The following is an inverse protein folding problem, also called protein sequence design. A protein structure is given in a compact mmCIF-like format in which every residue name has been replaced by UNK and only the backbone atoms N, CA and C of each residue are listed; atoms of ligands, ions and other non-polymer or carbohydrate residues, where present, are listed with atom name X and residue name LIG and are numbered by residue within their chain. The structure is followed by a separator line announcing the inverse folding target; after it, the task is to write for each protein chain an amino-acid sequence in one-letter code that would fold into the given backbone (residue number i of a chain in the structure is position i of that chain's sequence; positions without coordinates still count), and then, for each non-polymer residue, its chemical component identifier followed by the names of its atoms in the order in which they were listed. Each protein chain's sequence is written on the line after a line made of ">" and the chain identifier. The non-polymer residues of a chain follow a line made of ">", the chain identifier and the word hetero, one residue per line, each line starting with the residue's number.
data_IF_702414241752
#
_entry.id   IF_702414241752
#
_cell.length_a   1.000
_cell.length_b   1.000
_cell.length_c   1.000
_cell.angle_alpha   90.00
_cell.angle_beta   90.00
_cell.angle_gamma   90.00
#
_symmetry.space_group_name_H-M   'P 1'
#
loop_
_entity.id
_entity.type
_entity.pdbx_description
1 polymer ?
#
# COMPACT_ATOMS: atom_id res chain seq x y z
N UNK A 1 -10.26 8.42 -6.63
CA UNK A 1 -8.80 8.33 -5.99
C UNK A 1 -8.21 6.77 -6.72
N UNK A 2 -7.73 6.23 -7.16
CA UNK A 2 -7.17 4.86 -6.99
C UNK A 2 -6.16 4.94 -5.99
N UNK A 3 -6.78 3.81 -5.46
CA UNK A 3 -6.37 2.91 -4.40
C UNK A 3 -4.64 2.84 -4.65
N UNK A 4 -3.93 2.92 -3.66
CA UNK A 4 -2.27 3.09 -4.08
C UNK A 4 -2.58 1.38 -4.23
N UNK A 5 -3.07 0.45 -3.56
CA UNK A 5 -2.51 -0.87 -3.41
C UNK A 5 -3.40 -1.25 -5.06
N UNK A 6 -4.28 -1.06 -5.36
CA UNK A 6 -4.17 -1.51 -6.93
C UNK A 6 -3.74 -1.37 -7.98
N UNK A 7 -2.56 -0.53 -7.81
CA UNK A 7 -1.52 0.10 -9.00
C UNK A 7 -0.31 -1.09 -8.98
N UNK A 8 0.17 -1.23 -7.91
CA UNK A 8 1.21 -1.83 -7.13
C UNK A 8 0.60 -3.50 -7.65
N UNK A 9 -0.36 -3.80 -7.31
CA UNK A 9 -1.11 -5.30 -7.88
C UNK A 9 -0.95 -5.65 -9.48
N UNK A 10 -1.32 -4.24 -9.87
CA UNK A 10 -1.09 -4.50 -11.53
C UNK A 10 -0.04 -4.84 -12.10
N UNK A 11 1.07 -3.58 -11.94
CA UNK A 11 2.66 -3.78 -11.85
C UNK A 11 3.01 -4.73 -11.98
N UNK A 12 3.07 -5.62 -10.61
CA UNK A 12 3.02 -7.08 -10.21
C UNK A 12 2.78 -8.15 -11.48
N UNK A 13 1.53 -8.32 -11.70
CA UNK A 13 0.36 -8.75 -12.39
C UNK A 13 1.83 -8.37 -14.22
N UNK A 14 1.26 -7.33 -14.47
CA UNK A 14 2.06 -7.35 -15.88
C UNK A 14 3.69 -7.88 -15.63
N UNK A 15 4.76 -7.44 -15.02
CA UNK A 15 5.68 -8.10 -14.86
C UNK A 15 5.52 -9.69 -14.65
N UNK A 16 5.09 -10.12 -13.66
CA UNK A 16 4.51 -11.93 -14.09
C UNK A 16 4.07 -12.48 -15.69
N UNK A 17 3.44 -11.59 -16.44
CA UNK A 17 3.52 -11.92 -17.71
C UNK A 17 4.74 -12.13 -18.37
N UNK A 18 4.81 -10.93 -18.57
CA UNK A 18 6.39 -10.63 -19.37
C UNK A 18 7.40 -11.65 -19.18
N UNK A 19 8.31 -12.09 -17.44
CA UNK A 19 8.72 -13.17 -17.37
C UNK A 19 8.16 -14.28 -17.14
N UNK A 20 6.78 -14.55 -17.38
CA UNK A 20 6.28 -15.65 -17.23
C UNK A 20 5.90 -16.90 -16.22
N UNK A 21 6.21 -15.75 -15.05
CA UNK A 21 5.95 -16.01 -13.74
C UNK A 21 5.19 -15.43 -12.90
N UNK A 22 3.99 -15.33 -13.03
CA UNK A 22 2.99 -15.02 -12.33
C UNK A 22 2.92 -15.03 -11.23
N UNK A 23 2.78 -16.53 -10.77
CA UNK A 23 2.62 -16.64 -9.54
C UNK A 23 3.89 -15.95 -8.37
N UNK A 24 5.14 -16.22 -8.87
CA UNK A 24 6.04 -15.80 -7.72
C UNK A 24 6.12 -13.87 -7.93
N UNK A 25 5.70 -13.69 -9.33
CA UNK A 25 5.63 -12.44 -8.99
C UNK A 25 4.58 -11.49 -8.49
N UNK A 26 3.34 -12.23 -8.16
CA UNK A 26 2.27 -12.21 -6.86
C UNK A 26 2.57 -12.05 -5.98
N UNK A 27 3.19 -13.81 -5.50
CA UNK A 27 3.50 -13.27 -4.37
C UNK A 27 4.87 -12.25 -3.74
N UNK A 28 5.37 -11.96 -4.51
CA UNK A 28 6.45 -11.02 -4.36
C UNK A 28 5.65 -9.67 -4.08
N UNK A 29 5.02 -9.27 -5.00
CA UNK A 29 4.36 -7.89 -5.03
C UNK A 29 3.33 -8.13 -3.69
N UNK A 30 2.69 -8.94 -3.32
CA UNK A 30 1.86 -9.35 -2.31
C UNK A 30 2.76 -8.68 -0.73
N UNK A 31 3.62 -9.31 -0.99
CA UNK A 31 4.24 -9.04 0.47
C UNK A 31 5.08 -7.75 0.31
N UNK A 32 5.26 -6.99 -0.88
CA UNK A 32 5.67 -5.21 -1.05
C UNK A 32 4.77 -4.69 -0.02
N UNK A 33 3.03 -4.83 -0.68
CA UNK A 33 2.07 -4.19 -0.51
C UNK A 33 1.53 -4.33 0.66
N UNK A 34 2.04 -5.44 1.55
CA UNK A 34 1.72 -5.73 3.22
C UNK A 34 1.84 -4.33 3.61
N UNK A 35 3.61 -3.95 3.14
CA UNK A 35 3.92 -2.30 4.02
C UNK A 35 3.60 -1.40 3.48
N UNK A 36 2.73 -1.09 2.47
CA UNK A 36 2.30 -0.12 2.06
C UNK A 36 1.08 0.08 2.42
N UNK A 37 0.13 -0.78 3.04
CA UNK A 37 -0.90 -0.69 3.39
C UNK A 37 -1.31 0.02 4.07
N UNK A 38 -0.03 0.34 5.82
CA UNK A 38 -0.56 1.73 6.26
C UNK A 38 -0.20 2.86 5.99
N UNK A 39 0.23 3.34 4.78
CA UNK A 39 1.11 4.24 3.89
C UNK A 39 -0.41 5.10 3.97
N UNK A 40 -0.17 6.43 4.40
CA UNK A 40 -1.17 7.58 4.11
C UNK A 40 -0.69 8.72 3.41
N UNK A 41 -1.56 9.44 2.69
CA UNK A 41 -0.94 10.48 2.39
C UNK A 41 -1.77 12.29 2.86
N UNK A 42 -1.67 12.63 4.18
CA UNK A 42 -1.99 13.26 4.64
C UNK A 42 -1.83 14.54 3.70
N UNK A 43 -2.67 15.26 3.67
CA UNK A 43 -2.37 16.56 2.50
C UNK A 43 -1.77 16.12 0.86
N UNK A 44 -2.09 15.15 0.24
CA UNK A 44 -1.65 14.70 -0.71
C UNK A 44 -0.30 14.39 -0.72
N UNK A 45 0.41 14.48 0.16
CA UNK A 45 2.06 13.74 0.43
C UNK A 45 2.45 12.58 0.51
N UNK A 46 2.79 11.81 -0.35
CA UNK A 46 3.06 9.94 -0.39
C UNK A 46 4.44 10.09 0.18
N UNK A 47 4.87 9.49 1.15
CA UNK A 47 6.09 9.14 2.17
C UNK A 47 6.70 8.60 1.58
N UNK A 48 5.99 7.48 0.98
CA UNK A 48 7.03 6.11 -0.26
C UNK A 48 5.80 6.16 -1.53
N UNK A 49 6.13 5.85 -2.63
CA UNK A 49 5.30 4.99 -3.87
C UNK A 49 5.32 4.04 -4.54
N UNK A 50 4.20 3.00 -3.90
CA UNK A 50 4.53 1.63 -4.04
C UNK A 50 3.88 1.24 -5.54
N UNK A 51 3.90 1.88 -6.52
CA UNK A 51 3.80 1.19 -7.66
C UNK A 51 4.90 1.66 -8.08
N UNK A 52 6.10 2.11 -7.91
CA UNK A 52 7.63 2.40 -8.18
C UNK A 52 8.29 0.91 -8.06
N UNK A 53 7.87 1.06 -6.66
CA UNK A 53 8.74 0.18 -5.46
C UNK A 53 8.42 -1.56 -6.49
N UNK A 54 7.26 -1.70 -6.54
CA UNK A 54 6.58 -2.61 -7.01
C UNK A 54 7.02 -3.01 -8.70
N UNK A 55 6.94 -2.38 -9.50
CA UNK A 55 7.37 -1.78 -10.82
C UNK A 55 9.39 -2.30 -10.88
N UNK A 56 9.54 -2.13 -10.07
CA UNK A 56 11.00 -2.27 -10.10
C UNK A 56 11.95 -3.08 -8.79
N UNK A 57 11.42 -3.71 -8.19
CA UNK A 57 11.60 -4.38 -6.82
C UNK A 57 11.30 -6.18 -7.84
N UNK A 58 10.00 -6.45 -8.07
CA UNK A 58 9.53 -7.49 -8.70
C UNK A 58 10.29 -7.90 -10.02
N UNK A 59 10.74 -7.21 -10.76
CA UNK A 59 11.41 -7.73 -11.61
C UNK A 59 13.01 -8.22 -11.17
N UNK A 60 13.95 -7.12 -10.77
CA UNK A 60 14.85 -8.02 -9.39
C UNK A 60 14.81 -9.21 -9.00
N UNK A 61 13.43 -8.97 -8.35
CA UNK A 61 13.24 -10.38 -6.97
C UNK A 61 13.52 -11.56 -8.24
N UNK A 62 12.78 -11.14 -9.08
CA UNK A 62 12.37 -12.35 -10.06
C UNK A 62 13.56 -12.91 -10.47
N UNK A 63 14.65 -12.14 -11.33
CA UNK A 63 15.74 -11.99 -11.94
C UNK A 63 17.17 -12.65 -11.10
N UNK A 64 16.96 -12.50 -9.89
CA UNK A 64 17.82 -12.81 -8.57
C UNK A 64 17.00 -13.86 -7.53
N UNK A 65 15.91 -14.39 -7.96
CA UNK A 65 15.72 -15.69 -7.19
C UNK A 65 15.52 -15.25 -5.67
N UNK A 66 14.92 -14.41 -5.44
CA UNK A 66 14.92 -13.86 -4.34
C UNK A 66 13.51 -14.11 -3.78
N UNK A 67 13.63 -14.04 -2.30
CA UNK A 67 12.55 -14.81 -1.19
C UNK A 67 11.78 -13.16 -1.62
N UNK A 68 10.23 -13.57 -1.47
CA UNK A 68 9.67 -11.65 -0.96
C UNK A 68 9.80 -11.26 -0.32
N UNK A 69 10.37 -11.46 1.21
CA UNK A 69 11.00 -10.84 2.44
C UNK A 69 12.29 -10.41 2.03
N UNK A 70 13.04 -10.62 1.08
CA UNK A 70 14.45 -10.10 0.60
C UNK A 70 13.86 -8.92 -0.49
N UNK A 71 12.65 -9.26 -1.30
CA UNK A 71 12.64 -8.67 -2.51
C UNK A 71 12.13 -7.18 -1.74
N UNK A 72 11.37 -7.20 -0.60
CA UNK A 72 10.97 -6.05 0.74
C UNK A 72 12.03 -5.10 0.44
N UNK A 73 12.89 -5.54 0.88
CA UNK A 73 14.48 -5.05 1.42
C UNK A 73 15.11 -3.93 0.05
N UNK A 74 14.83 -4.62 -0.92
CA UNK A 74 14.74 -3.99 -2.05
C UNK A 74 13.82 -2.86 -2.45
N UNK A 75 12.14 -3.11 -2.23
CA UNK A 75 11.51 -2.14 -2.59
C UNK A 75 11.25 -1.10 -1.96
N UNK A 76 11.36 -1.34 -0.11
CA UNK A 76 11.63 0.44 0.15
C UNK A 76 12.23 1.62 -0.44
N UNK A 77 13.55 1.55 -0.33
CA UNK A 77 14.61 2.32 -0.91
C UNK A 77 14.23 2.79 -2.33
N UNK A 78 13.63 1.75 -2.91
CA UNK A 78 12.74 2.35 -4.60
C UNK A 78 12.16 3.12 -4.21
N UNK A 79 10.63 2.70 -3.74
CA UNK A 79 10.05 3.73 -3.11
C UNK A 79 9.44 5.04 -2.66
N UNK A 80 11.02 4.95 -1.50
CA UNK A 80 11.45 6.23 -1.39
C UNK A 80 11.93 7.45 -1.97
N UNK A 81 12.97 6.40 -2.89
CA UNK A 81 13.07 6.98 -4.20
C UNK A 81 11.66 7.86 -4.89
N UNK A 82 10.75 6.59 -5.35
CA UNK A 82 9.46 6.92 -5.64
C UNK A 82 9.07 8.26 -5.62
N UNK A 83 9.07 8.33 -4.06
CA UNK A 83 8.10 9.58 -3.62
C UNK A 83 9.11 10.90 -3.46
N UNK A 84 10.10 11.07 -4.10
CA UNK A 84 10.92 12.30 -4.70
C UNK A 84 10.27 12.42 -5.61
N UNK A 85 10.37 11.41 -6.87
CA UNK A 85 9.59 11.92 -7.88
C UNK A 85 8.53 12.31 -7.78
N UNK A 86 7.46 11.80 -7.33
CA UNK A 86 5.87 12.26 -7.13
C UNK A 86 5.81 13.37 -6.71
N UNK A 87 6.92 14.05 -5.59
CA UNK A 87 6.95 15.59 -4.79
C UNK A 87 7.32 16.40 -6.02
N UNK A 88 8.41 16.05 -7.03
CA UNK A 88 8.53 16.69 -8.24
C UNK A 88 7.36 16.97 -9.16
N UNK A 89 6.89 15.89 -9.52
CA UNK A 89 6.08 15.95 -10.71
C UNK A 89 4.82 16.75 -10.13
N UNK A 90 4.41 16.44 -8.51
CA UNK A 90 3.26 17.61 -8.05
C UNK A 90 3.90 19.08 -7.71
N UNK A 91 5.58 19.08 -8.02
CA UNK A 91 5.62 20.50 -7.79
C UNK A 91 5.40 21.39 -9.01
N UNK A 92 5.78 20.69 -10.78
CA UNK A 92 5.62 20.78 -11.67
C UNK A 92 4.23 21.11 -11.96
N UNK A 93 3.54 20.10 -11.45
CA UNK A 93 1.64 20.55 -11.70
C UNK A 93 1.37 21.68 -11.49
N UNK A 94 1.32 21.47 -9.79
CA UNK A 94 1.02 23.15 -9.34
C UNK A 94 1.53 24.18 -9.99
N UNK A 95 2.83 24.47 -10.30
CA UNK A 95 3.38 25.25 -10.66
C UNK A 95 2.44 25.57 -12.13
N UNK A 96 2.11 24.47 -12.78
CA UNK A 96 1.67 24.78 -13.89
C UNK A 96 -0.04 25.23 -14.09
N UNK A 97 -0.77 24.65 -12.96
CA UNK A 97 -1.98 24.89 -12.75
C UNK A 97 -2.24 26.36 -11.89
N UNK A 98 -1.03 26.93 -11.07
CA UNK A 98 -1.32 27.98 -10.79
C UNK A 98 -1.03 29.34 -11.52
N UNK A 99 -0.28 29.01 -12.61
CA UNK A 99 0.26 29.61 -14.00
C UNK A 99 -1.00 29.95 -15.31
N UNK A 100 -1.76 29.06 -15.27
CA UNK A 100 -2.66 28.77 -16.83
C UNK A 100 -3.95 28.44 -16.31
N UNK A 101 -4.41 28.09 -15.58
CA UNK A 101 -5.59 27.34 -15.05
C UNK A 101 -6.43 28.38 -14.90
N UNK A 102 -6.10 29.58 -13.97
CA UNK A 102 -6.81 30.84 -13.06
C UNK A 102 -7.34 31.69 -14.75
N UNK A 103 -6.31 31.55 -15.10
CA UNK A 103 -6.38 32.38 -16.79
C UNK A 103 -7.60 31.61 -17.60
N UNK A 104 -7.41 30.74 -17.85
CA UNK A 104 -8.32 29.80 -19.07
C UNK A 104 -10.18 29.85 -17.94
N UNK A 105 -9.75 29.40 -17.01
CA UNK A 105 -11.09 29.45 -15.79
C UNK A 105 -11.76 30.77 -16.06
N UNK A 106 -11.37 31.99 -15.90
CA UNK A 106 -12.27 33.20 -16.31
C UNK A 106 -12.49 33.56 -17.67
N UNK A 107 -11.56 32.74 -18.35
CA UNK A 107 -12.35 32.87 -19.78
C UNK A 107 -13.50 31.88 -20.22
N UNK A 108 -13.59 30.99 -19.27
CA UNK A 108 -14.67 29.85 -19.36
C UNK A 108 -14.43 28.97 -20.26
N UNK A 109 -12.72 28.87 -20.89
CA UNK A 109 -12.44 28.24 -21.92
C UNK A 109 -12.34 26.59 -21.13
N UNK A 110 -13.51 25.93 -21.34
CA UNK A 110 -13.38 24.44 -20.95
C UNK A 110 -12.75 23.35 -21.46
N UNK A 111 -12.27 23.74 -23.28
CA UNK A 111 -11.51 22.97 -23.75
C UNK A 111 -10.05 22.79 -23.20
N UNK A 112 -9.53 24.51 -22.70
CA UNK A 112 -8.17 24.40 -22.46
C UNK A 112 -8.20 24.05 -21.03
N UNK A 113 -9.20 24.06 -20.26
CA UNK A 113 -9.04 23.25 -19.06
C UNK A 113 -9.01 22.17 -18.72
N UNK A 114 -10.01 21.37 -19.90
CA UNK A 114 -9.63 19.82 -19.69
C UNK A 114 -8.20 19.52 -20.14
N UNK A 115 -7.44 20.28 -21.38
CA UNK A 115 -6.01 20.00 -21.50
C UNK A 115 -5.23 20.18 -20.54
N UNK A 116 -5.19 21.28 -20.01
CA UNK A 116 -4.23 21.82 -18.44
C UNK A 116 -4.78 20.58 -17.50
N UNK A 117 -5.77 19.94 -17.07
CA UNK A 117 -6.15 19.68 -15.95
C UNK A 117 -5.81 17.94 -16.27
N UNK A 118 -5.83 17.55 -17.19
CA UNK A 118 -6.01 16.27 -17.65
C UNK A 118 -4.95 15.82 -18.91
N UNK A 119 -4.76 16.49 -19.70
CA UNK A 119 -3.13 16.56 -20.80
C UNK A 119 -1.85 16.62 -20.16
N UNK A 120 -1.80 17.90 -19.35
CA UNK A 120 -0.47 18.24 -18.93
C UNK A 120 0.40 17.12 -17.52
N UNK A 121 -0.49 16.99 -16.81
CA UNK A 121 -0.03 16.00 -15.63
C UNK A 121 0.23 14.60 -16.32
N UNK A 122 -0.71 14.07 -17.36
CA UNK A 122 0.23 12.88 -17.86
C UNK A 122 1.10 13.04 -18.42
N UNK A 123 1.50 14.03 -19.49
CA UNK A 123 2.46 14.35 -20.08
C UNK A 123 3.61 14.25 -19.32
N UNK A 124 3.60 15.04 -18.15
CA UNK A 124 4.35 15.55 -16.87
C UNK A 124 4.91 14.08 -16.18
N UNK A 125 4.01 13.02 -15.87
CA UNK A 125 3.86 11.39 -15.56
C UNK A 125 4.88 11.22 -16.26
N UNK A 126 4.60 10.63 -17.88
CA UNK A 126 4.96 10.09 -18.57
C UNK A 126 6.89 10.26 -18.58
N UNK A 127 6.82 11.68 -18.46
CA UNK A 127 8.50 12.30 -19.30
C UNK A 127 9.34 12.58 -17.61
N UNK A 128 8.29 12.28 -16.92
CA UNK A 128 9.35 11.87 -15.42
C UNK A 128 9.42 10.71 -15.02
N UNK A 129 8.61 9.45 -15.27
CA UNK A 129 8.75 8.20 -14.55
C UNK A 129 9.00 7.21 -15.81
N UNK A 130 9.08 7.70 -16.87
CA UNK A 130 9.16 6.38 -17.65
C UNK A 130 10.71 6.39 -18.42
N UNK A 131 11.59 7.19 -18.44
CA UNK A 131 13.25 7.95 -18.09
C UNK A 131 13.45 6.94 -16.85
N UNK A 132 13.26 7.53 -15.48
CA UNK A 132 13.22 6.41 -14.44
C UNK A 132 12.97 5.38 -14.35
N UNK A 133 12.26 4.57 -14.59
CA UNK A 133 12.15 3.42 -15.19
C UNK A 133 12.92 2.61 -15.70
N UNK A 134 13.17 2.88 -17.06
CA UNK A 134 14.41 2.60 -18.39
C UNK A 134 15.58 1.88 -17.63
N UNK A 135 15.57 3.80 -17.12
CA UNK A 135 17.28 3.86 -15.96
C UNK A 135 17.24 2.73 -15.12
N UNK A 136 16.67 2.54 -14.27
CA UNK A 136 15.99 2.04 -13.15
C UNK A 136 16.49 -0.04 -13.56
N UNK A 137 15.63 -0.11 -14.37
CA UNK A 137 15.31 -1.82 -14.83
C UNK A 137 16.70 -1.84 -15.87
N UNK A 138 16.97 -1.15 -16.61
CA UNK A 138 18.27 -1.18 -17.41
C UNK A 138 19.75 -1.27 -17.10
N UNK A 139 19.61 -0.66 -16.16
CA UNK A 139 20.94 -0.97 -15.48
C UNK A 139 21.18 -0.66 -14.23
N UNK A 140 19.74 -0.51 -13.01
CA UNK A 140 19.62 -1.13 -11.65
C UNK A 140 19.32 -2.38 -11.28
N UNK A 141 18.74 -2.91 -12.19
CA UNK A 141 17.94 -4.22 -11.85
C UNK A 141 19.20 -5.88 -12.23
N UNK A 142 19.90 -5.52 -13.24
CA UNK A 142 21.28 -6.12 -13.37
C UNK A 142 22.28 -6.15 -12.18
N UNK A 143 22.38 -5.01 -12.23
CA UNK A 143 23.69 -4.64 -10.90
C UNK A 143 23.27 -4.80 -9.38
N UNK A 144 21.51 -5.00 -9.26
CA UNK A 144 21.16 -5.20 -8.13
C UNK A 144 21.36 -7.33 -7.86
N UNK A 145 20.86 -7.87 -9.07
CA UNK A 145 20.23 -9.00 -9.41
C UNK A 145 21.98 -9.46 -8.94
N UNK A 146 23.18 -8.87 -9.67
CA UNK A 146 24.50 -9.68 -9.31
C UNK A 146 24.97 -9.62 -8.37
N UNK A 147 24.70 -8.69 -7.53
CA UNK A 147 24.99 -8.41 -6.16
C UNK A 147 24.44 -9.40 -5.36
N UNK A 148 22.86 -9.34 -5.67
CA UNK A 148 22.62 -10.57 -4.91
C UNK A 148 23.03 -11.69 -4.97
N UNK A 149 22.99 -12.42 -5.97
CA UNK A 149 24.17 -13.92 -6.69
C UNK A 149 25.57 -14.09 -6.10
N UNK A 150 26.19 -12.77 -6.15
CA UNK A 150 27.43 -13.06 -5.93
C UNK A 150 27.45 -13.15 -4.29
N UNK A 151 26.37 -12.40 -3.27
CA UNK A 151 26.30 -12.51 -2.00
C UNK A 151 25.23 -13.59 -1.83
N UNK A 152 24.54 -14.31 -2.38
CA UNK A 152 23.88 -14.97 -1.73
C UNK A 152 23.90 -15.88 -0.61
N UNK A 153 23.57 -15.78 0.21
CA UNK A 153 24.22 -16.67 1.59
C UNK A 153 24.59 -15.39 2.69
N UNK A 154 24.85 -13.80 2.21
CA UNK A 154 25.86 -13.56 3.21
C UNK A 154 24.73 -12.69 4.37
N UNK A 155 25.24 -12.17 5.23
CA UNK A 155 25.04 -11.81 6.36
C UNK A 155 24.05 -10.68 6.03
N UNK A 156 24.25 -9.46 4.30
CA UNK A 156 23.26 -8.76 4.49
C UNK A 156 21.88 -9.39 3.37
N UNK A 157 21.86 -10.28 3.35
CA UNK A 157 20.32 -11.06 2.97
C UNK A 157 19.49 -11.21 3.67
N UNK A 158 20.35 -11.88 5.21
CA UNK A 158 19.43 -12.21 6.24
C UNK A 158 18.94 -10.92 6.98
N UNK A 159 20.02 -9.86 6.85
CA UNK A 159 19.35 -8.31 7.50
C UNK A 159 18.32 -8.22 6.90
N UNK A 160 18.55 -8.15 5.54
CA UNK A 160 17.63 -7.24 4.68
C UNK A 160 16.13 -7.96 4.49
N UNK A 161 16.04 -9.41 4.51
CA UNK A 161 14.88 -10.34 4.69
C UNK A 161 14.26 -10.00 6.39
N UNK A 162 15.28 -10.14 7.24
CA UNK A 162 14.40 -8.84 8.88
C UNK A 162 13.74 -8.40 8.39
N UNK A 163 14.73 -6.97 8.33
CA UNK A 163 14.26 -5.50 7.71
C UNK A 163 12.98 -5.62 7.61
N UNK A 164 13.20 -6.54 5.82
CA UNK A 164 11.56 -6.61 5.33
C UNK A 164 10.32 -7.31 6.46
N UNK A 165 10.54 -8.42 6.85
CA UNK A 165 9.75 -8.67 7.75
C UNK A 165 9.11 -7.83 8.69
N UNK A 166 10.00 -6.95 9.67
CA UNK A 166 9.60 -6.41 10.46
C UNK A 166 8.57 -4.74 10.04
N UNK A 167 9.18 -4.35 8.97
CA UNK A 167 8.64 -3.51 8.06
C UNK A 167 7.33 -3.59 7.53
N UNK A 168 6.71 -4.99 7.44
CA UNK A 168 5.74 -5.63 6.95
C UNK A 168 4.56 -5.62 8.21
N UNK A 169 5.05 -5.95 9.46
CA UNK A 169 4.57 -6.02 10.46
C UNK A 169 4.15 -4.71 10.97
N UNK A 170 5.18 -3.68 10.60
CA UNK A 170 5.26 -1.97 11.38
C UNK A 170 3.67 -1.69 10.26
N UNK A 171 3.67 -1.70 9.21
CA UNK A 171 2.38 -1.52 8.02
C UNK A 171 1.34 -1.99 8.55
N UNK A 172 1.24 -3.36 8.73
CA UNK A 172 -0.20 -3.73 9.46
C UNK A 172 -0.69 -3.33 10.68
N UNK A 173 0.52 -2.78 11.69
CA UNK A 173 0.37 -2.05 12.70
C UNK A 173 -0.12 -0.72 12.42
N UNK A 174 0.21 -0.06 11.92
CA UNK A 174 0.12 1.29 11.59
C UNK A 174 -1.54 1.14 10.82
N UNK A 175 -1.91 0.23 9.54
CA UNK A 175 -3.06 0.16 9.26
C UNK A 175 -4.38 -0.46 10.57
N UNK A 176 -4.22 -0.91 11.60
CA UNK A 176 -5.10 -1.39 12.71
C UNK A 176 -5.24 -0.42 13.29
N UNK A 177 -3.78 0.30 13.65
CA UNK A 177 -4.15 1.75 14.60
C UNK A 177 -4.83 2.78 13.76
N UNK A 178 -5.20 3.43 12.48
CA UNK A 178 -5.67 4.08 11.71
C UNK A 178 -6.90 3.98 11.57
N UNK A 179 -7.66 2.53 11.45
CA UNK A 179 -8.60 1.96 11.06
C UNK A 179 -9.23 1.31 12.43
N UNK A 180 -8.56 1.10 13.37
CA UNK A 180 -8.60 0.38 14.31
C UNK A 180 -9.61 1.12 15.91
N UNK A 181 -11.02 1.48 15.92
CA UNK A 181 -11.42 1.72 17.10
C UNK A 181 -10.55 1.39 18.17
N UNK A 182 -10.42 1.61 19.35
CA UNK A 182 -9.33 0.94 20.82
C UNK A 182 -10.30 0.25 21.46
N UNK A 183 -11.40 0.13 21.48
CA UNK A 183 -12.49 -1.13 21.78
C UNK A 183 -12.01 -2.79 20.98
N UNK A 184 -11.97 -2.41 20.23
CA UNK A 184 -11.76 -3.40 18.58
C UNK A 184 -10.55 -4.23 18.70
N UNK A 185 -9.11 -3.60 19.24
CA UNK A 185 -8.10 -4.40 19.93
C UNK A 185 -8.08 -5.58 20.09
N UNK A 186 -9.10 -5.53 21.09
CA UNK A 186 -9.51 -7.10 21.41
C UNK A 186 -9.22 -8.30 20.95
N UNK A 187 -10.05 -7.97 19.71
CA UNK A 187 -10.63 -8.81 18.45
C UNK A 187 -9.08 -9.15 17.34
N UNK A 188 -8.10 -8.44 17.30
CA UNK A 188 -7.44 -8.25 17.16
C UNK A 188 -6.21 -9.09 17.77
N UNK A 189 -6.11 -9.10 19.13
CA UNK A 189 -5.32 -9.65 20.01
C UNK A 189 -6.12 -11.75 20.07
N UNK A 190 -7.57 -11.26 19.83
CA UNK A 190 -7.74 -12.87 19.61
C UNK A 190 -7.98 -13.36 18.44
N UNK A 191 -7.83 -12.50 17.61
CA UNK A 191 -7.32 -13.67 16.29
C UNK A 191 -5.83 -13.66 16.02
N UNK A 192 -4.82 -13.03 16.81
CA UNK A 192 -3.48 -13.04 16.77
C UNK A 192 -3.38 -14.32 17.73
N UNK A 193 -3.63 -14.74 18.94
CA UNK A 193 -3.71 -15.37 19.19
C UNK A 193 -4.16 -16.94 18.94
N UNK A 194 -5.55 -16.92 18.24
CA UNK A 194 -5.94 -18.01 17.63
C UNK A 194 -5.08 -18.54 16.62
N UNK A 195 -4.44 -17.78 15.84
CA UNK A 195 -3.45 -17.87 14.18
C UNK A 195 -2.75 -18.72 15.45
N UNK A 196 -1.55 -17.99 16.27
CA UNK A 196 -0.70 -19.21 16.88
C UNK A 196 -0.92 -20.18 17.28
N UNK A 197 -2.32 -20.59 17.94
CA UNK A 197 -2.36 -21.88 18.10
C UNK A 197 -2.24 -22.58 17.33
N UNK A 198 -2.86 -22.38 16.55
CA UNK A 198 -3.59 -22.81 15.14
C UNK A 198 -2.25 -22.88 13.99
N UNK A 199 -1.41 -22.49 14.82
CA UNK A 199 -0.17 -22.57 13.29
C UNK A 199 0.21 -23.64 12.92
N UNK A 200 0.26 -24.76 13.66
CA UNK A 200 0.71 -26.02 13.36
C UNK A 200 -0.46 -27.00 12.55
N UNK A 201 -1.43 -26.43 12.21
CA UNK A 201 -2.62 -26.69 11.20
C UNK A 201 -2.63 -26.14 10.03
N UNK A 202 -1.85 -25.47 9.52
CA UNK A 202 -1.59 -25.11 8.31
C UNK A 202 -2.70 -24.39 7.57
N UNK A 203 -3.23 -23.80 8.66
CA UNK A 203 -4.70 -23.24 7.90
C UNK A 203 -4.92 -22.11 7.38
N UNK A 204 -4.70 -21.95 6.36
CA UNK A 204 -4.96 -20.63 4.84
C UNK A 204 -5.55 -19.50 5.96
N UNK A 205 -4.83 -18.31 5.50
CA UNK A 205 -5.28 -17.05 5.61
C UNK A 205 -6.59 -16.52 4.89
N UNK A 206 -7.13 -17.42 3.93
CA UNK A 206 -8.58 -17.04 3.59
C UNK A 206 -9.46 -17.21 4.58
N UNK A 207 -9.13 -18.63 5.83
CA UNK A 207 -10.28 -19.29 6.37
C UNK A 207 -10.06 -18.48 7.60
N UNK A 208 -9.05 -17.86 8.49
CA UNK A 208 -8.75 -16.60 9.11
C UNK A 208 -9.91 -15.49 8.57
N UNK A 209 -9.48 -15.34 7.27
CA UNK A 209 -10.51 -13.78 6.76
C UNK A 209 -12.03 -14.57 7.09
N UNK A 210 -12.36 -14.96 6.80
CA UNK A 210 -13.82 -15.79 6.55
C UNK A 210 -14.33 -15.96 8.28
N UNK A 211 -13.61 -16.80 8.88
CA UNK A 211 -14.14 -16.67 10.54
C UNK A 211 -13.95 -15.05 11.42
N UNK A 212 -13.00 -14.67 10.62
CA UNK A 212 -13.25 -12.93 11.35
C UNK A 212 -14.04 -12.26 10.99
N UNK A 213 -14.84 -12.44 9.55
CA UNK A 213 -16.47 -11.88 8.65
C UNK A 213 -17.32 -12.34 9.79
N UNK A 214 -17.39 -13.78 9.99
CA UNK A 214 -18.47 -13.98 10.56
C UNK A 214 -18.59 -13.55 12.37
N UNK A 215 -17.30 -13.41 12.79
CA UNK A 215 -17.19 -12.96 13.82
C UNK A 215 -18.01 -11.49 13.99
N UNK A 216 -17.31 -10.48 12.72
CA UNK A 216 -17.85 -8.98 12.97
C UNK A 216 -19.12 -9.06 12.55
N UNK A 217 -19.88 -9.67 12.09
CA UNK A 217 -21.18 -9.71 11.71
C UNK A 217 -22.14 -10.45 12.81
N UNK A 218 -21.79 -11.07 13.49
CA UNK A 218 -22.36 -11.46 14.31
C UNK A 218 -22.28 -10.42 15.41
N UNK A 219 -20.98 -9.92 15.76
CA UNK A 219 -20.84 -8.88 16.80
C UNK A 219 -21.86 -7.37 16.21
N UNK A 220 -21.46 -7.20 15.09
CA UNK A 220 -22.53 -6.18 14.57
C UNK A 220 -24.41 -6.21 14.47
N UNK A 221 -24.93 -7.95 14.39
CA UNK A 221 -26.11 -8.18 14.53
C UNK A 221 -26.43 -8.29 15.83
N UNK A 222 -25.17 -8.50 16.93
CA UNK A 222 -26.10 -8.72 18.33
C UNK A 222 -25.62 -6.74 19.07
N UNK A 223 -25.11 -6.03 18.35
CA UNK A 223 -25.12 -4.58 18.61
C UNK A 223 -26.56 -3.95 18.60
N UNK A 224 -26.49 -3.81 17.10
CA UNK A 224 -28.05 -3.73 16.70
C UNK A 224 -29.26 -4.40 17.65
N UNK A 225 -29.43 -5.18 17.51
CA UNK A 225 -30.66 -5.86 18.64
C UNK A 225 -30.01 -5.19 20.37
N UNK A 226 -29.58 -4.99 20.44
CA UNK A 226 -29.40 -3.83 22.28
C UNK A 226 -29.71 -3.07 21.79
N UNK A 227 -28.99 -2.02 20.08
CA UNK A 227 -29.65 -0.55 20.51
C UNK A 227 -31.26 -0.56 20.08
N UNK A 228 -31.86 -1.32 19.71
CA UNK A 228 -33.67 -1.56 19.33
C UNK A 228 -33.96 -1.77 20.55
N UNK A 229 -33.24 -2.92 21.29
CA UNK A 229 -34.15 -3.11 22.81
C UNK A 229 -34.00 -1.93 23.75
N UNK A 230 -32.84 -0.94 23.62
CA UNK A 230 -33.12 -0.21 24.61
C UNK A 230 -33.84 1.01 24.11
N UNK A 231 -33.92 1.34 22.64
CA UNK A 231 -34.85 2.41 22.30
C UNK A 231 -36.13 1.56 22.50
N UNK A 232 -36.70 0.34 22.75
CA UNK A 232 -38.44 0.02 22.69
C UNK A 232 -38.72 0.14 24.40
N UNK A 233 -37.14 -0.07 25.27
CA UNK A 233 -37.57 0.18 26.44
C UNK A 233 -37.71 2.07 27.34
N UNK A 234 -37.39 2.61 26.42
CA UNK A 234 -37.62 4.33 26.83
C UNK A 234 -36.64 4.16 27.98
N UNK A 235 -35.70 3.77 27.67
CA UNK A 235 -34.56 3.78 28.73
C UNK A 235 -33.51 5.40 27.90
N UNK A 236 -33.77 6.28 28.52
CA UNK A 236 -33.11 7.86 27.51
C UNK A 236 -32.00 7.61 27.45
N UNK A 237 -31.21 7.16 26.10
CA UNK A 237 -29.81 7.56 26.20
C UNK A 237 -29.31 8.57 26.12
N UNK A 238 -29.46 9.54 27.55
CA UNK A 238 -29.09 10.70 28.11
C UNK A 238 -27.57 10.19 28.59
N UNK A 239 -26.23 10.80 27.33
CA UNK A 239 -25.16 10.53 27.97
C UNK A 239 -24.31 9.38 27.53
N UNK A 240 -24.26 8.86 25.86
CA UNK A 240 -23.30 8.07 25.37
C UNK A 240 -23.01 8.44 24.07
N UNK A 241 -23.27 10.22 23.57
CA UNK A 241 -22.27 10.34 22.49
C UNK A 241 -21.98 11.81 22.38
N UNK A 242 -20.76 11.88 23.39
CA UNK A 242 -19.67 13.24 23.59
C UNK A 242 -18.60 13.47 24.12
N UNK A 243 -18.03 11.73 24.01
CA UNK A 243 -16.52 11.89 24.84
C UNK A 243 -15.55 11.15 23.19
N UNK A 244 -15.73 10.98 22.00
CA UNK A 244 -15.40 10.45 21.23
C UNK A 244 -14.06 11.75 19.42
N UNK A 245 -14.34 12.82 20.34
CA UNK A 245 -13.80 14.14 19.57
C UNK A 245 -12.67 14.13 19.33
N UNK A 246 -11.39 13.81 20.39
CA UNK A 246 -10.38 14.73 20.98
C UNK A 246 -9.37 12.90 20.37
N UNK A 247 -8.29 12.84 19.63
CA UNK A 247 -7.39 12.50 18.85
C UNK A 247 -6.96 12.16 17.68
#
# INVERSE_FOLDING_TARGET
>A
ELVPGKIGTMSGLIVGLVFKNVKDAMMITAAIQLIYMGVFSPGGQMPSEPAIAAAIAVPVALMSEMTPEAAIGVAVPVGLLGSYLYQFRFFVNTFVMQRFTDKYAKEANSKMLTVLIVLIPILVAFIIFIPFMFVSLYYGAPVIADLVKSNSGSRLFHILSVIGGGLAAIGIAVTVFVIGKKDYIVFFLLAYFVAVILKDMNITMITYAILGSIIAFIYVLSKKETVEVVQSSGIGLGGMDDEDDDY
#
